data_IF_439004015986
#
_entry.id   IF_439004015986
#
_cell.length_a   1.000
_cell.length_b   1.000
_cell.length_c   1.000
_cell.angle_alpha   90.00
_cell.angle_beta   90.00
_cell.angle_gamma   90.00
#
_symmetry.space_group_name_H-M   'P 1'
#
loop_
_entity.id
_entity.type
_entity.pdbx_description
1 polymer ?
#
# COMPACT_ATOMS: atom_id res chain seq x y z
N UNK A 1 -14.65 -19.68 -25.69
CA UNK A 1 -13.88 -20.22 -24.50
C UNK A 1 -14.30 -19.12 -23.20
N UNK A 2 -15.33 -19.75 -22.54
CA UNK A 2 -15.42 -19.71 -20.98
C UNK A 2 -14.24 -19.86 -20.03
N UNK A 3 -13.87 -19.18 -19.03
CA UNK A 3 -14.80 -20.05 -18.54
C UNK A 3 -14.12 -18.67 -16.88
N UNK A 4 -15.70 -18.10 -16.20
CA UNK A 4 -15.58 -17.37 -15.25
C UNK A 4 -14.14 -18.22 -13.79
N UNK A 5 -13.78 -17.19 -13.25
CA UNK A 5 -13.04 -17.76 -11.86
C UNK A 5 -13.86 -16.70 -10.68
N UNK A 6 -14.75 -17.64 -9.78
CA UNK A 6 -15.44 -16.93 -8.98
C UNK A 6 -14.56 -17.94 -7.70
N UNK A 7 -14.01 -17.29 -6.72
CA UNK A 7 -13.75 -18.19 -5.54
C UNK A 7 -14.43 -16.75 -4.24
N UNK A 8 -14.83 -16.94 -3.57
CA UNK A 8 -15.82 -16.87 -2.32
C UNK A 8 -14.93 -17.63 -1.62
N UNK A 9 -14.49 -17.43 0.03
CA UNK A 9 -13.98 -18.09 0.91
C UNK A 9 -14.17 -17.31 1.50
N UNK A 10 -15.88 -17.31 2.49
CA UNK A 10 -16.20 -17.06 3.86
C UNK A 10 -15.42 -18.10 4.69
N UNK A 11 -14.45 -17.73 5.60
CA UNK A 11 -14.80 -18.49 6.43
C UNK A 11 -14.95 -17.89 7.95
N UNK A 12 -16.00 -17.83 8.50
CA UNK A 12 -17.17 -17.53 9.51
C UNK A 12 -16.69 -18.42 10.69
N UNK A 13 -15.59 -18.38 11.61
CA UNK A 13 -15.71 -19.34 12.42
C UNK A 13 -16.58 -18.61 13.86
N UNK A 14 -17.74 -18.96 14.09
CA UNK A 14 -18.78 -19.12 14.90
C UNK A 14 -18.23 -19.90 15.91
N UNK A 15 -17.75 -19.47 17.44
CA UNK A 15 -17.31 -20.31 18.34
C UNK A 15 -19.31 -20.48 19.30
N UNK A 16 -18.90 -22.32 19.16
CA UNK A 16 -20.09 -22.72 19.89
C UNK A 16 -21.14 -22.29 21.20
N UNK A 17 -21.95 -22.27 21.19
CA UNK A 17 -22.75 -22.03 22.61
C UNK A 17 -22.74 -23.27 23.25
N UNK A 18 -22.20 -23.10 24.79
CA UNK A 18 -22.18 -23.91 25.87
C UNK A 18 -23.28 -23.29 26.66
N UNK A 19 -24.49 -23.81 26.81
CA UNK A 19 -25.82 -23.30 27.47
C UNK A 19 -25.42 -24.26 29.18
N UNK A 20 -24.38 -24.04 30.35
CA UNK A 20 -24.50 -24.43 31.14
C UNK A 20 -25.98 -24.26 32.02
N UNK A 21 -26.72 -24.86 32.09
CA UNK A 21 -27.80 -24.86 32.94
C UNK A 21 -27.51 -25.39 34.41
N UNK A 22 -27.95 -24.25 35.49
CA UNK A 22 -27.87 -24.20 36.35
C UNK A 22 -28.63 -25.19 36.90
N UNK A 23 -28.15 -26.35 37.47
CA UNK A 23 -29.46 -27.28 38.43
C UNK A 23 -29.31 -26.95 39.67
N UNK A 24 -29.91 -25.92 40.56
CA UNK A 24 -29.65 -25.50 41.53
C UNK A 24 -30.74 -26.19 42.77
N UNK A 25 -30.03 -27.60 42.68
CA UNK A 25 -30.30 -28.67 43.78
C UNK A 25 -29.73 -28.33 45.42
N UNK A 26 -30.94 -28.00 46.02
CA UNK A 26 -30.67 -27.53 47.38
C UNK A 26 -30.30 -28.67 48.46
N UNK A 27 -29.72 -28.68 49.10
CA UNK A 27 -29.30 -29.66 49.74
C UNK A 27 -28.70 -29.51 50.79
N UNK A 28 -28.98 -28.87 51.97
CA UNK A 28 -28.68 -28.77 53.40
C UNK A 28 -28.24 -29.88 54.01
N UNK A 29 -27.27 -29.77 55.03
CA UNK A 29 -26.91 -30.55 56.02
C UNK A 29 -25.41 -31.09 55.46
N UNK A 30 -24.17 -30.57 56.19
CA UNK A 30 -23.49 -31.59 57.26
C UNK A 30 -22.39 -30.44 57.53
N UNK A 31 -21.99 -29.46 58.60
CA UNK A 31 -20.10 -29.39 58.72
C UNK A 31 -19.57 -30.29 59.35
N UNK A 32 -18.86 -31.28 58.82
CA UNK A 32 -18.14 -32.28 59.45
C UNK A 32 -16.62 -32.25 58.52
N UNK A 33 -16.16 -31.73 59.80
CA UNK A 33 -14.59 -31.39 59.33
C UNK A 33 -13.68 -31.92 59.10
N UNK A 34 -13.35 -31.70 57.66
CA UNK A 34 -12.28 -32.17 56.25
C UNK A 34 -11.18 -30.92 57.52
N UNK A 35 -10.21 -31.79 57.88
CA UNK A 35 -9.01 -31.37 57.59
C UNK A 35 -8.36 -31.91 56.85
N UNK A 36 -8.49 -30.97 55.58
CA UNK A 36 -7.52 -30.81 54.54
C UNK A 36 -6.59 -30.52 54.86
N UNK A 37 -5.40 -31.70 55.06
CA UNK A 37 -4.06 -31.00 54.87
C UNK A 37 -3.97 -29.94 53.70
N UNK A 38 -3.39 -29.03 53.79
CA UNK A 38 -3.60 -27.93 52.82
C UNK A 38 -2.80 -27.88 52.04
N UNK A 39 -3.54 -28.40 50.56
CA UNK A 39 -3.33 -28.31 49.26
C UNK A 39 -3.44 -27.13 49.05
N UNK A 40 -2.10 -26.42 49.35
CA UNK A 40 -1.75 -25.30 48.90
C UNK A 40 -1.39 -24.87 47.38
N UNK A 41 -2.30 -24.32 46.46
CA UNK A 41 -2.09 -24.78 45.01
C UNK A 41 -0.75 -23.48 44.87
N UNK A 42 0.05 -23.76 44.09
CA UNK A 42 1.13 -23.04 43.62
C UNK A 42 1.19 -21.83 43.17
N UNK A 43 1.61 -20.58 43.99
CA UNK A 43 1.05 -19.39 43.48
C UNK A 43 1.45 -19.05 41.85
N UNK A 44 0.43 -19.19 40.92
CA UNK A 44 0.85 -18.62 39.72
C UNK A 44 1.54 -17.54 39.41
N UNK A 45 2.28 -17.22 38.34
CA UNK A 45 3.09 -16.77 37.91
C UNK A 45 2.23 -15.31 37.84
N UNK A 46 2.20 -13.93 38.89
CA UNK A 46 2.09 -12.67 38.81
C UNK A 46 2.40 -11.92 37.38
N UNK A 47 3.62 -12.20 36.93
CA UNK A 47 4.09 -10.94 36.20
C UNK A 47 2.81 -10.71 34.77
N UNK A 48 2.65 -11.81 34.80
CA UNK A 48 1.17 -11.10 33.44
C UNK A 48 0.16 -10.49 34.00
N UNK A 49 -0.12 -10.64 35.10
CA UNK A 49 -1.55 -9.78 35.72
C UNK A 49 -0.41 -8.32 36.04
N UNK A 50 0.47 -8.13 36.32
CA UNK A 50 0.93 -6.83 37.07
C UNK A 50 1.48 -6.25 35.74
N UNK A 51 2.14 -6.45 34.26
CA UNK A 51 2.35 -6.33 33.52
C UNK A 51 1.07 -5.48 32.66
N UNK A 52 -0.75 -6.03 32.92
CA UNK A 52 -1.31 -5.80 32.19
C UNK A 52 -2.13 -4.96 33.11
N UNK A 53 -1.99 -4.75 34.57
CA UNK A 53 -2.42 -3.69 35.26
C UNK A 53 -1.44 -2.42 35.03
N UNK A 54 -0.45 -2.31 34.55
CA UNK A 54 0.54 -1.29 34.53
C UNK A 54 0.27 -0.23 33.68
N UNK A 55 -0.50 -1.47 32.23
CA UNK A 55 -0.58 -0.54 30.83
C UNK A 55 -1.96 0.06 31.00
N UNK A 56 -2.94 -0.46 32.00
CA UNK A 56 -4.12 -0.04 32.38
C UNK A 56 -4.27 1.40 32.83
N UNK A 57 -3.10 1.53 33.83
CA UNK A 57 -2.90 2.41 34.82
C UNK A 57 -2.69 3.78 33.59
N UNK A 58 -3.48 5.08 34.12
CA UNK A 58 -3.64 6.17 33.56
C UNK A 58 -2.50 6.55 33.15
N UNK A 59 -0.80 6.15 33.35
CA UNK A 59 0.59 6.73 33.31
C UNK A 59 0.74 6.29 32.02
N UNK A 60 0.31 4.50 31.92
CA UNK A 60 1.22 3.67 31.08
C UNK A 60 0.05 3.67 29.52
N UNK A 61 -1.47 4.29 29.93
CA UNK A 61 -2.05 4.50 28.77
C UNK A 61 -1.52 5.84 27.86
N UNK A 62 -1.32 6.81 28.37
CA UNK A 62 0.03 7.93 27.83
C UNK A 62 1.07 8.09 27.41
N UNK A 63 1.60 6.71 27.75
CA UNK A 63 2.69 6.75 27.18
C UNK A 63 2.51 5.83 25.70
N UNK A 64 1.89 4.92 26.05
CA UNK A 64 1.05 4.27 25.10
C UNK A 64 0.71 5.34 23.79
N UNK A 65 -0.11 5.84 23.69
CA UNK A 65 -0.61 6.79 23.07
C UNK A 65 0.47 7.89 22.78
N UNK A 66 1.50 8.46 23.23
CA UNK A 66 2.31 9.65 22.39
C UNK A 66 3.60 8.75 21.75
N UNK A 67 3.77 7.61 22.65
CA UNK A 67 4.77 6.42 21.28
C UNK A 67 3.89 6.20 20.14
N UNK A 68 2.21 6.42 19.91
CA UNK A 68 1.44 5.89 18.81
C UNK A 68 1.62 7.56 18.00
N UNK A 69 1.26 8.27 18.65
CA UNK A 69 1.33 9.78 18.23
C UNK A 69 2.71 10.20 17.12
N UNK A 70 3.85 9.91 18.11
CA UNK A 70 4.93 10.36 17.51
C UNK A 70 5.36 9.06 15.98
N UNK A 71 4.85 7.91 16.22
CA UNK A 71 4.82 7.05 14.93
C UNK A 71 4.31 7.35 14.18
N UNK A 72 2.57 7.95 14.13
CA UNK A 72 1.82 8.69 13.43
C UNK A 72 2.49 9.81 12.54
N UNK A 73 3.19 10.61 13.40
CA UNK A 73 3.92 11.72 12.56
C UNK A 73 4.53 11.59 11.96
N UNK A 74 5.87 10.61 12.29
CA UNK A 74 7.02 9.95 11.53
C UNK A 74 6.47 9.27 10.06
N UNK A 75 5.04 8.46 10.21
CA UNK A 75 4.65 8.07 9.02
C UNK A 75 4.33 8.98 8.20
N UNK A 76 3.70 10.14 8.69
CA UNK A 76 3.02 11.23 7.66
C UNK A 76 4.40 12.10 6.97
N UNK A 77 5.26 12.42 7.86
CA UNK A 77 6.59 13.04 7.23
C UNK A 77 7.24 11.93 6.15
N UNK A 78 7.27 10.85 6.42
CA UNK A 78 7.81 9.85 5.34
C UNK A 78 6.88 9.59 4.22
N UNK A 79 5.84 9.75 4.59
CA UNK A 79 5.02 9.64 3.31
C UNK A 79 4.71 10.93 2.44
N UNK A 80 4.93 12.24 3.08
CA UNK A 80 4.96 13.43 2.33
C UNK A 80 6.29 13.29 1.67
N UNK A 81 7.80 12.80 2.34
CA UNK A 81 8.67 12.75 1.43
C UNK A 81 9.12 11.70 0.33
N UNK A 82 7.68 11.01 0.82
CA UNK A 82 7.93 9.92 -0.38
C UNK A 82 7.00 10.20 -1.80
N UNK A 83 5.84 10.81 -1.52
CA UNK A 83 5.17 11.49 -2.33
C UNK A 83 5.98 12.44 -3.36
N UNK A 84 6.67 14.09 -2.37
CA UNK A 84 7.39 14.43 -3.41
C UNK A 84 9.08 14.41 -4.15
N UNK A 85 9.22 12.99 -3.70
CA UNK A 85 10.23 12.30 -4.40
C UNK A 85 9.12 11.68 -5.71
N UNK A 86 8.43 10.97 -5.73
CA UNK A 86 7.22 10.55 -6.40
C UNK A 86 7.10 11.26 -7.58
N UNK A 87 6.74 12.41 -7.45
CA UNK A 87 6.36 13.51 -8.31
C UNK A 87 7.36 14.27 -8.96
N UNK A 88 8.79 14.65 -8.36
CA UNK A 88 9.95 14.82 -9.06
C UNK A 88 10.38 14.33 -9.96
N UNK A 89 10.27 12.85 -9.78
CA UNK A 89 11.03 11.68 -10.75
C UNK A 89 9.59 11.26 -12.06
N UNK A 90 8.23 11.22 -11.67
CA UNK A 90 7.26 11.77 -13.04
C UNK A 90 7.42 13.00 -13.93
N UNK A 91 7.70 14.01 -12.67
CA UNK A 91 7.95 15.42 -14.04
C UNK A 91 9.13 15.37 -14.68
N UNK A 92 9.98 14.56 -14.07
CA UNK A 92 11.53 14.91 -14.94
C UNK A 92 11.54 13.89 -16.02
N UNK A 93 10.66 12.71 -15.66
CA UNK A 93 10.34 11.55 -16.93
C UNK A 93 8.99 12.05 -17.54
N UNK A 94 8.39 12.72 -17.60
CA UNK A 94 7.50 14.01 -18.55
C UNK A 94 8.42 14.69 -19.21
N UNK A 95 9.14 15.36 -18.77
CA UNK A 95 10.05 16.71 -19.30
C UNK A 95 10.77 15.66 -20.55
N UNK A 96 11.45 15.20 -19.80
CA UNK A 96 12.52 14.09 -20.89
C UNK A 96 11.70 13.62 -22.38
N UNK A 97 10.78 12.69 -21.83
CA UNK A 97 9.67 12.15 -22.70
C UNK A 97 9.22 13.36 -23.49
N UNK A 98 8.85 14.60 -23.51
CA UNK A 98 8.39 15.93 -24.42
C UNK A 98 9.68 16.35 -24.88
N UNK A 99 10.78 16.35 -24.32
CA UNK A 99 12.10 16.70 -25.26
C UNK A 99 12.05 15.89 -26.05
N UNK A 100 12.17 15.02 -25.82
CA UNK A 100 12.45 13.87 -26.97
C UNK A 100 11.27 14.02 -28.25
N UNK A 101 10.17 14.04 -27.88
CA UNK A 101 8.90 13.68 -29.07
C UNK A 101 9.52 15.34 -29.72
N UNK A 102 9.66 16.41 -28.70
CA UNK A 102 9.85 17.54 -29.91
C UNK A 102 11.22 17.57 -31.10
N UNK A 103 11.99 16.79 -30.57
CA UNK A 103 13.26 16.87 -31.27
C UNK A 103 12.96 15.82 -32.31
N UNK A 104 12.14 14.61 -32.17
CA UNK A 104 12.09 13.96 -33.32
C UNK A 104 11.00 14.72 -34.40
N UNK A 105 10.47 15.58 -33.51
CA UNK A 105 9.36 16.36 -35.03
C UNK A 105 9.84 17.08 -35.42
N UNK A 106 10.97 18.01 -34.90
CA UNK A 106 11.69 18.80 -35.66
C UNK A 106 12.67 18.13 -36.92
N UNK A 107 12.94 16.92 -36.26
CA UNK A 107 13.93 16.32 -36.98
C UNK A 107 12.90 15.56 -38.65
N UNK A 108 11.70 15.18 -38.06
CA UNK A 108 10.52 14.92 -39.17
C UNK A 108 10.51 15.96 -39.94
N UNK A 109 10.60 17.16 -39.74
CA UNK A 109 9.78 18.61 -40.43
C UNK A 109 11.06 18.95 -41.32
N UNK A 110 12.31 18.88 -40.57
CA UNK A 110 13.67 19.34 -41.01
C UNK A 110 13.69 18.24 -42.56
N UNK A 111 13.74 17.05 -42.31
CA UNK A 111 14.03 16.03 -43.22
C UNK A 111 12.86 16.19 -44.47
N UNK A 112 11.41 15.82 -44.17
CA UNK A 112 10.26 16.32 -45.23
C UNK A 112 11.01 17.71 -46.14
N UNK A 113 11.37 19.04 -45.55
CA UNK A 113 11.68 20.59 -46.14
C UNK A 113 12.65 20.11 -46.69
N UNK A 114 13.86 19.55 -46.49
CA UNK A 114 14.97 19.12 -47.41
C UNK A 114 15.01 18.10 -48.69
N UNK A 115 13.78 17.10 -48.61
CA UNK A 115 13.13 16.55 -49.49
C UNK A 115 12.50 17.10 -50.54
N UNK A 116 11.38 18.16 -49.79
CA UNK A 116 10.59 19.13 -51.09
C UNK A 116 11.57 20.10 -51.52
N UNK A 117 12.81 20.91 -50.94
CA UNK A 117 13.68 21.13 -51.52
C UNK A 117 14.34 20.62 -53.19
N UNK A 118 14.89 19.06 -52.58
CA UNK A 118 15.56 18.22 -52.95
C UNK A 118 14.42 18.26 -54.86
N UNK A 119 12.97 18.13 -54.09
CA UNK A 119 12.53 17.23 -55.24
C UNK A 119 12.23 18.78 -56.58
N UNK A 120 12.32 19.82 -55.75
CA UNK A 120 12.03 21.18 -56.75
C UNK A 120 12.79 21.39 -57.56
N UNK A 121 14.53 21.60 -56.80
CA UNK A 121 15.53 22.05 -57.43
C UNK A 121 15.57 20.95 -58.45
N UNK A 122 15.46 19.23 -58.21
CA UNK A 122 15.26 18.64 -59.67
C UNK A 122 14.20 18.65 -60.62
N UNK A 123 13.30 19.17 -60.55
CA UNK A 123 12.17 19.19 -61.34
C UNK A 123 12.65 20.62 -61.95
N UNK A 124 13.25 22.26 -61.50
CA UNK A 124 13.83 23.40 -61.91
C UNK A 124 15.22 22.77 -63.27
N UNK A 125 15.99 21.82 -62.41
CA UNK A 125 16.76 21.24 -63.70
C UNK A 125 16.51 20.84 -64.14
N UNK A 126 15.46 19.76 -64.02
CA UNK A 126 14.82 19.14 -65.82
C UNK A 126 14.53 20.11 -66.83
N UNK A 127 13.39 20.68 -66.30
CA UNK A 127 12.44 22.30 -67.40
C UNK A 127 14.10 23.27 -67.72
N UNK A 128 14.61 22.81 -67.02
CA UNK A 128 16.06 23.97 -67.75
C UNK A 128 16.84 22.96 -68.69
N UNK A 129 16.66 21.62 -68.78
CA UNK A 129 18.27 21.17 -69.48
C UNK A 129 17.00 20.61 -70.68
N UNK A 130 15.81 20.41 -70.56
CA UNK A 130 14.85 21.07 -71.85
C UNK A 130 14.58 22.01 -72.62
N UNK A 131 14.56 23.05 -72.25
CA UNK A 131 14.82 24.23 -72.47
C UNK A 131 16.10 24.44 -73.50
N UNK A 132 16.95 24.08 -73.53
CA UNK A 132 18.70 24.18 -74.12
C UNK A 132 18.14 23.07 -75.41
N UNK A 133 17.85 21.92 -75.24
CA UNK A 133 17.60 21.38 -76.20
C UNK A 133 16.52 21.52 -77.22
N UNK A 134 15.36 22.20 -77.49
CA UNK A 134 14.60 22.45 -78.87
C UNK A 134 15.32 23.64 -79.18
N UNK A 135 16.54 24.02 -79.80
CA UNK A 135 17.05 24.88 -80.64
C UNK A 135 18.29 23.89 -81.93
#
# INVERSE_FOLDING_TARGET
MNESNKHQSSNGNSPATHENVVNLGDASMTSTGINSDEVVRPQGNKGCKEKRMRLNNENGVVDVLKKLQCTLEKQIEFNQKELELKRGKDMKQFEMREQTLRKDLELEDTAKKLKIKDQELRERELKRGKSNTTL
#
